data_IF_883233798180
#
_entry.id   IF_883233798180
#
_cell.length_a   1.000
_cell.length_b   1.000
_cell.length_c   1.000
_cell.angle_alpha   90.00
_cell.angle_beta   90.00
_cell.angle_gamma   90.00
#
_symmetry.space_group_name_H-M   'P 1'
#
loop_
_entity.id
_entity.type
_entity.pdbx_description
1 polymer ?
#
# COMPACT_ATOMS: atom_id res chain seq x y z
N UNK A 1 10.98 -20.19 14.45
CA UNK A 1 10.26 -19.30 14.72
C UNK A 1 8.75 -19.15 15.69
N UNK A 2 8.50 -18.38 16.57
CA UNK A 2 7.91 -18.56 17.64
C UNK A 2 6.95 -17.54 17.89
N UNK A 3 5.56 -17.94 17.96
CA UNK A 3 4.56 -16.82 17.81
C UNK A 3 4.06 -16.99 19.03
N UNK A 4 2.59 -16.11 18.99
CA UNK A 4 1.81 -16.12 20.57
C UNK A 4 0.20 -16.19 20.54
N UNK A 5 -0.39 -16.95 21.50
CA UNK A 5 -1.99 -17.31 21.58
C UNK A 5 -2.41 -16.57 22.84
N UNK A 6 -2.63 -15.16 22.47
CA UNK A 6 -2.77 -14.14 22.90
C UNK A 6 -4.26 -13.81 23.20
N UNK A 7 -4.92 -14.20 24.62
CA UNK A 7 -6.42 -14.32 24.41
C UNK A 7 -6.76 -12.77 24.29
N UNK A 8 -8.01 -12.68 23.28
CA UNK A 8 -8.12 -11.09 22.79
C UNK A 8 -10.10 -10.92 23.38
N UNK A 9 -10.23 -9.91 24.08
CA UNK A 9 -11.60 -10.19 24.02
C UNK A 9 -11.92 -8.49 23.58
N UNK A 10 -13.34 -8.61 22.68
CA UNK A 10 -13.30 -7.55 21.93
C UNK A 10 -13.93 -6.17 23.14
N UNK A 11 -13.21 -5.12 22.80
CA UNK A 11 -13.94 -4.06 23.80
C UNK A 11 -15.17 -3.55 23.67
N UNK A 12 -15.75 -3.43 24.62
CA UNK A 12 -17.29 -3.35 24.49
C UNK A 12 -17.17 -1.71 24.05
N UNK A 13 -18.29 -1.32 22.72
CA UNK A 13 -18.23 -0.37 22.47
C UNK A 13 -17.24 0.62 22.91
N UNK A 14 -15.98 1.11 23.32
CA UNK A 14 -15.19 2.43 22.80
C UNK A 14 -16.26 3.58 22.45
N UNK A 15 -17.28 4.28 23.65
CA UNK A 15 -17.53 5.23 22.78
C UNK A 15 -16.56 6.29 23.37
N UNK A 16 -15.66 7.46 22.15
CA UNK A 16 -14.84 7.79 22.83
C UNK A 16 -14.84 8.73 24.08
N UNK A 17 -14.64 7.81 25.36
CA UNK A 17 -14.33 8.87 26.51
C UNK A 17 -12.91 9.82 26.24
N UNK A 18 -12.51 10.58 25.24
CA UNK A 18 -11.80 11.61 25.46
C UNK A 18 -12.73 12.05 26.83
N UNK A 19 -12.13 11.73 28.08
CA UNK A 19 -11.84 12.42 29.29
C UNK A 19 -11.48 13.79 28.93
N UNK A 20 -11.75 15.00 28.26
CA UNK A 20 -11.64 16.19 28.55
C UNK A 20 -10.93 17.26 29.59
N UNK A 21 -10.24 16.52 30.55
CA UNK A 21 -9.41 16.38 31.86
C UNK A 21 -8.61 17.94 32.03
N UNK A 22 -9.52 19.05 31.53
CA UNK A 22 -8.90 20.33 31.24
C UNK A 22 -7.93 21.01 29.77
N UNK A 23 -7.26 19.62 29.78
CA UNK A 23 -6.52 19.78 28.56
C UNK A 23 -6.22 19.82 27.21
N UNK A 24 -6.65 21.67 26.59
CA UNK A 24 -6.70 21.26 25.47
C UNK A 24 -5.65 21.71 24.46
N UNK A 25 -5.08 20.90 24.61
CA UNK A 25 -3.58 20.41 24.13
C UNK A 25 -3.27 19.67 22.53
N UNK A 26 -2.79 19.84 21.96
CA UNK A 26 -3.12 19.10 20.38
C UNK A 26 -1.83 17.63 20.73
N UNK A 27 -2.36 16.45 21.26
CA UNK A 27 -1.85 15.11 21.24
C UNK A 27 -0.07 15.11 20.40
N UNK A 28 -0.14 15.80 19.05
CA UNK A 28 0.68 16.01 17.83
C UNK A 28 1.89 17.15 18.39
N UNK A 29 1.74 18.59 18.36
CA UNK A 29 2.46 19.55 18.74
C UNK A 29 2.27 20.77 19.81
N UNK A 30 1.32 20.10 21.13
CA UNK A 30 1.47 20.57 22.51
C UNK A 30 0.92 21.98 22.25
N UNK A 31 0.36 22.43 21.12
CA UNK A 31 -0.09 23.82 21.54
C UNK A 31 -2.12 23.48 21.59
N UNK A 32 -2.34 24.37 22.74
CA UNK A 32 -3.76 24.78 22.56
C UNK A 32 -4.11 25.83 21.06
N UNK A 33 -4.47 24.80 20.04
CA UNK A 33 -5.54 25.56 18.82
C UNK A 33 -6.42 24.35 18.38
N UNK A 34 -7.45 25.28 17.30
CA UNK A 34 -8.20 24.59 17.35
C UNK A 34 -8.78 22.78 16.88
N UNK A 35 -9.44 22.41 17.64
CA UNK A 35 -8.88 20.73 17.35
C UNK A 35 -10.53 20.34 16.37
N UNK A 36 -10.24 19.16 15.59
CA UNK A 36 -10.87 18.66 14.78
C UNK A 36 -10.74 17.14 15.01
N UNK A 37 -11.62 16.71 13.86
CA UNK A 37 -11.85 15.52 14.23
C UNK A 37 -10.70 14.72 13.61
N UNK A 38 -9.62 14.07 13.85
CA UNK A 38 -8.77 12.93 13.11
C UNK A 38 -10.02 11.58 12.93
N UNK A 39 -9.12 11.23 11.81
CA UNK A 39 -9.90 9.99 11.78
C UNK A 39 -8.22 9.16 11.96
N UNK A 40 -8.11 7.62 12.93
CA UNK A 40 -7.01 7.04 13.14
C UNK A 40 -6.33 6.35 12.20
N UNK A 41 -7.44 5.55 11.45
CA UNK A 41 -7.18 5.01 10.19
C UNK A 41 -8.19 5.70 9.02
N UNK A 42 -7.45 5.90 7.88
CA UNK A 42 -7.61 7.41 7.56
C UNK A 42 -9.11 6.96 6.65
N UNK A 43 -9.76 7.72 6.65
CA UNK A 43 -11.56 7.61 6.16
C UNK A 43 -11.32 7.13 4.61
N UNK A 44 -9.63 7.71 3.82
CA UNK A 44 -9.84 7.27 2.61
C UNK A 44 -9.28 5.72 2.40
N UNK A 45 -8.79 4.88 3.31
CA UNK A 45 -8.20 3.16 3.53
C UNK A 45 -9.50 2.69 3.73
N UNK A 46 -10.42 2.91 4.22
CA UNK A 46 -11.42 2.57 4.91
C UNK A 46 -12.86 2.45 3.90
N UNK A 47 -13.41 1.58 3.26
CA UNK A 47 -15.07 1.86 3.08
C UNK A 47 -16.35 2.79 3.46
N UNK A 48 -16.36 2.44 3.92
CA UNK A 48 -17.00 3.81 5.22
C UNK A 48 -16.72 3.92 6.48
N UNK A 49 -16.96 5.27 7.24
CA UNK A 49 -16.90 6.11 8.13
C UNK A 49 -17.19 5.61 9.72
N UNK A 50 -16.54 4.51 9.88
CA UNK A 50 -16.44 4.00 11.23
C UNK A 50 -16.44 4.93 12.76
N UNK A 51 -17.62 4.66 13.24
CA UNK A 51 -17.22 5.83 14.36
C UNK A 51 -16.26 5.91 15.58
N UNK A 52 -15.84 4.14 16.09
CA UNK A 52 -14.61 3.94 16.64
C UNK A 52 -13.43 4.35 16.09
N UNK A 53 -13.39 4.86 14.77
CA UNK A 53 -12.22 5.43 14.52
C UNK A 53 -11.83 6.61 14.22
N UNK A 54 -12.76 7.32 15.44
CA UNK A 54 -12.63 8.76 15.56
C UNK A 54 -12.11 9.53 16.57
N UNK A 55 -11.10 10.31 16.61
CA UNK A 55 -11.01 11.24 17.52
C UNK A 55 -10.96 12.47 17.24
N UNK A 56 -11.76 12.79 18.71
CA UNK A 56 -12.87 14.49 18.34
C UNK A 56 -12.14 15.45 18.50
N UNK A 57 -11.21 15.68 19.71
CA UNK A 57 -10.99 16.73 20.54
C UNK A 57 -9.65 16.90 20.65
N UNK A 58 -8.62 15.86 20.29
CA UNK A 58 -7.01 15.64 20.62
C UNK A 58 -6.27 16.02 19.64
N UNK A 59 -6.42 16.47 18.43
CA UNK A 59 -5.66 16.82 17.21
C UNK A 59 -6.56 17.93 16.83
N UNK A 60 -5.30 19.11 16.52
CA UNK A 60 -5.39 20.07 15.71
C UNK A 60 -5.46 20.15 14.37
N UNK A 61 -6.20 21.35 13.54
CA UNK A 61 -6.42 21.35 12.76
C UNK A 61 -5.19 20.88 11.75
N UNK A 62 -4.31 21.53 11.65
CA UNK A 62 -2.71 22.11 11.12
C UNK A 62 -1.80 20.44 11.57
N UNK A 63 -2.27 19.85 12.41
CA UNK A 63 -1.67 18.59 12.40
C UNK A 63 -2.49 17.56 11.41
N UNK A 64 -3.92 17.76 11.89
CA UNK A 64 -4.67 16.66 11.05
C UNK A 64 -4.26 16.51 9.58
N UNK A 65 -4.35 18.07 9.15
CA UNK A 65 -3.83 18.63 7.58
C UNK A 65 -2.31 18.47 7.17
N UNK A 66 -1.37 18.12 8.37
CA UNK A 66 0.18 17.37 7.81
C UNK A 66 -0.33 15.94 7.53
N UNK A 67 -1.30 15.00 7.47
CA UNK A 67 -1.59 13.70 7.56
C UNK A 67 -2.40 13.51 6.73
N UNK A 68 -2.99 14.21 6.46
CA UNK A 68 -4.56 13.78 6.08
C UNK A 68 -5.10 13.63 4.10
N UNK A 69 -3.60 13.72 3.54
CA UNK A 69 -3.57 13.96 1.65
C UNK A 69 -2.13 13.07 1.24
N UNK A 70 -1.13 13.93 1.39
CA UNK A 70 0.23 13.46 0.52
C UNK A 70 0.32 12.43 0.88
N UNK A 71 0.12 11.58 2.36
CA UNK A 71 0.36 10.23 3.00
C UNK A 71 -0.26 9.12 1.74
N UNK A 72 -1.66 9.66 1.67
CA UNK A 72 -2.71 8.45 1.49
C UNK A 72 -2.94 8.50 -0.13
N UNK A 73 -2.80 9.75 -0.33
CA UNK A 73 -2.67 9.86 -1.97
C UNK A 73 -1.66 9.15 -2.60
N UNK A 74 -0.59 9.36 -2.46
CA UNK A 74 0.33 8.40 -2.10
C UNK A 74 0.57 6.92 -2.37
N UNK A 75 -0.22 6.18 -1.47
CA UNK A 75 -0.19 4.66 -1.31
C UNK A 75 -1.61 4.54 -2.79
N UNK A 76 -2.71 5.50 -2.59
CA UNK A 76 -3.47 5.12 -4.08
C UNK A 76 -2.67 4.83 -5.28
N UNK A 77 -2.04 6.03 -5.56
CA UNK A 77 -1.13 6.29 -6.50
C UNK A 77 0.04 5.65 -7.49
N UNK A 78 0.79 4.60 -5.98
CA UNK A 78 1.84 3.87 -6.19
C UNK A 78 2.29 2.72 -5.51
N UNK A 79 1.10 2.19 -5.30
CA UNK A 79 0.64 0.73 -5.00
C UNK A 79 -0.94 0.38 -5.64
N UNK A 80 -1.07 -1.29 -5.30
CA UNK A 80 -2.51 -1.94 -5.87
C UNK A 80 -3.30 -1.56 -4.88
N UNK A 81 -3.15 -1.04 -3.55
CA UNK A 81 -4.06 -0.52 -2.76
C UNK A 81 -5.76 0.21 -3.35
N UNK A 82 -5.18 1.43 -3.78
CA UNK A 82 -6.37 2.13 -4.61
C UNK A 82 -7.27 0.99 -5.66
N UNK A 83 -6.44 0.23 -6.43
CA UNK A 83 -7.07 -0.17 -7.44
C UNK A 83 -7.82 -1.67 -6.59
N UNK A 84 -7.43 -2.39 -5.68
CA UNK A 84 -7.82 -3.21 -4.83
C UNK A 84 -8.99 -2.89 -4.12
N UNK A 85 -9.14 -1.63 -3.44
CA UNK A 85 -10.35 -0.95 -2.73
C UNK A 85 -11.39 -0.54 -3.96
N UNK A 86 -11.43 0.05 -5.15
CA UNK A 86 -12.10 0.28 -6.23
C UNK A 86 -12.70 -0.97 -6.66
N UNK A 87 -12.28 -2.42 -6.97
CA UNK A 87 -12.51 -3.70 -7.50
C UNK A 87 -13.35 -3.90 -6.06
N UNK A 88 -13.34 -4.04 -4.78
CA UNK A 88 -14.47 -4.47 -4.11
C UNK A 88 -15.21 -3.05 -3.50
N UNK A 89 -15.28 -2.11 -4.12
CA UNK A 89 -16.31 -1.24 -4.15
C UNK A 89 -17.24 -0.91 -5.54
N UNK A 90 -16.62 -1.30 -6.39
CA UNK A 90 -17.50 -2.14 -7.88
C UNK A 90 -18.52 -3.09 -7.34
N UNK A 91 -17.84 -4.04 -6.80
CA UNK A 91 -18.93 -5.22 -6.53
C UNK A 91 -20.06 -5.13 -5.34
N UNK A 92 -19.45 -4.35 -4.25
CA UNK A 92 -20.49 -3.68 -3.49
C UNK A 92 -21.69 -2.72 -3.26
N UNK A 93 -20.81 -2.04 -4.62
CA UNK A 93 -21.74 -0.84 -4.55
C UNK A 93 -21.70 0.25 -6.08
N UNK A 94 -22.19 -0.48 -7.19
CA UNK A 94 -21.42 -0.19 -8.37
C UNK A 94 -22.09 0.74 -9.19
N UNK A 95 -22.62 1.49 -8.46
CA UNK A 95 -23.33 3.28 -9.17
C UNK A 95 -22.56 4.04 -8.33
N UNK A 96 -21.05 3.59 -7.24
CA UNK A 96 -20.39 4.62 -6.70
C UNK A 96 -18.99 4.46 -6.13
N UNK A 97 -18.63 3.92 -7.10
CA UNK A 97 -17.01 3.83 -7.15
C UNK A 97 -16.40 4.20 -8.49
N UNK A 98 -15.72 5.33 -8.23
CA UNK A 98 -14.67 6.03 -9.17
C UNK A 98 -13.91 6.43 -8.15
N UNK A 99 -12.79 5.68 -7.56
CA UNK A 99 -12.05 6.12 -6.53
C UNK A 99 -10.53 6.72 -7.51
N UNK A 100 -10.62 5.73 -8.52
CA UNK A 100 -9.46 6.01 -9.05
C UNK A 100 -9.47 7.25 -10.24
N UNK A 101 -10.70 7.70 -10.69
CA UNK A 101 -11.18 8.88 -11.39
C UNK A 101 -10.29 10.05 -10.65
N UNK A 102 -9.95 10.28 -9.78
CA UNK A 102 -9.40 11.54 -9.28
C UNK A 102 -8.02 11.49 -9.12
N UNK A 103 -7.40 10.29 -9.37
CA UNK A 103 -5.94 10.46 -9.07
C UNK A 103 -5.34 10.70 -10.51
N UNK A 104 -4.10 10.86 -10.68
CA UNK A 104 -3.25 10.78 -12.38
C UNK A 104 -3.03 9.64 -12.17
N UNK A 105 -3.35 8.94 -13.20
CA UNK A 105 -3.00 7.05 -13.48
C UNK A 105 -1.35 7.15 -13.40
N UNK A 106 -1.12 6.32 -12.95
CA UNK A 106 0.06 5.79 -12.68
C UNK A 106 0.24 4.26 -12.97
N UNK A 107 0.98 3.93 -14.15
CA UNK A 107 1.57 2.57 -14.51
C UNK A 107 2.28 1.74 -13.59
N UNK A 108 1.60 0.77 -13.56
CA UNK A 108 2.08 -0.12 -12.41
C UNK A 108 2.92 -0.99 -13.15
N UNK A 109 4.14 -2.10 -12.78
CA UNK A 109 5.17 -2.20 -13.73
C UNK A 109 5.05 -3.63 -13.23
N UNK A 110 5.88 -4.46 -13.70
CA UNK A 110 5.81 -6.13 -13.54
C UNK A 110 7.51 -6.17 -14.50
N UNK A 111 7.94 -7.38 -13.77
CA UNK A 111 9.55 -7.67 -14.26
C UNK A 111 8.77 -8.73 -14.96
N UNK A 112 9.10 -9.23 -16.49
CA UNK A 112 8.69 -10.57 -16.66
C UNK A 112 10.23 -11.13 -17.65
N UNK A 113 10.64 -11.87 -16.16
CA UNK A 113 12.18 -12.83 -16.93
C UNK A 113 12.27 -13.45 -17.80
N UNK A 114 11.02 -14.64 -18.26
CA UNK A 114 11.12 -14.25 -19.91
C UNK A 114 11.47 -14.00 -20.72
N UNK A 115 11.25 -12.38 -21.20
CA UNK A 115 11.58 -11.39 -21.64
C UNK A 115 12.77 -10.52 -21.29
N UNK A 116 13.17 -11.04 -19.84
CA UNK A 116 13.84 -9.66 -19.30
C UNK A 116 13.32 -8.36 -19.59
N UNK A 117 12.44 -8.10 -19.62
CA UNK A 117 11.98 -6.45 -19.52
C UNK A 117 10.34 -6.66 -18.28
N UNK A 118 10.44 -4.83 -18.04
CA UNK A 118 9.25 -4.46 -17.61
C UNK A 118 7.88 -4.35 -18.06
N UNK A 119 6.84 -4.81 -17.80
CA UNK A 119 5.62 -4.86 -18.64
C UNK A 119 4.36 -3.60 -17.63
N UNK A 120 4.14 -3.07 -18.08
CA UNK A 120 3.07 -2.03 -17.97
C UNK A 120 1.36 -2.98 -17.59
N UNK A 121 1.00 -3.11 -16.55
CA UNK A 121 -0.50 -4.02 -15.99
C UNK A 121 -1.22 -2.41 -15.66
N UNK A 122 -2.60 -3.41 -15.46
CA UNK A 122 -4.00 -2.58 -15.74
C UNK A 122 -4.65 -3.57 -14.58
N UNK A 123 -4.81 -3.32 -13.47
CA UNK A 123 -5.33 -4.03 -12.31
C UNK A 123 -7.03 -4.06 -12.38
N UNK A 124 -7.55 -2.64 -13.04
CA UNK A 124 -8.88 -2.12 -13.26
C UNK A 124 -9.91 -3.10 -13.52
N UNK A 125 -9.37 -4.29 -14.66
CA UNK A 125 -9.86 -4.93 -15.21
C UNK A 125 -10.37 -6.72 -14.84
N UNK A 126 -11.37 -7.00 -13.69
CA UNK A 126 -11.66 -8.34 -14.08
C UNK A 126 -11.16 -9.28 -14.99
N UNK A 127 -10.21 -9.95 -14.88
CA UNK A 127 -9.69 -10.77 -15.87
C UNK A 127 -8.83 -10.50 -16.51
N UNK A 128 -8.04 -9.81 -17.71
CA UNK A 128 -6.67 -9.72 -18.34
C UNK A 128 -6.01 -8.73 -17.18
N UNK A 129 -4.92 -8.33 -16.54
CA UNK A 129 -4.27 -7.50 -16.11
C UNK A 129 -3.03 -7.07 -17.28
N UNK A 130 -2.94 -7.63 -18.25
CA UNK A 130 -2.13 -6.91 -19.47
C UNK A 130 -3.37 -6.07 -20.23
N UNK A 131 -2.94 -4.43 -20.06
CA UNK A 131 -3.40 -3.86 -21.33
C UNK A 131 -2.59 -4.43 -22.48
N UNK A 132 -3.57 -3.65 -23.51
CA UNK A 132 -3.15 -3.86 -24.73
C UNK A 132 -1.81 -2.83 -24.78
N UNK A 133 -0.72 -2.88 -25.40
CA UNK A 133 0.37 -2.39 -25.50
C UNK A 133 0.85 -2.35 -27.14
N UNK A 134 1.89 -1.04 -27.56
CA UNK A 134 2.60 -1.52 -28.82
C UNK A 134 4.38 -1.00 -28.27
N UNK A 135 5.34 -1.73 -28.11
CA UNK A 135 6.30 -1.58 -27.28
C UNK A 135 7.62 -2.04 -28.62
N UNK A 136 8.46 -1.22 -28.41
CA UNK A 136 9.71 -1.04 -29.41
C UNK A 136 10.78 -1.42 -28.41
N UNK A 137 11.22 -2.75 -28.45
CA UNK A 137 12.45 -3.69 -28.13
C UNK A 137 13.73 -3.07 -27.87
N UNK A 138 14.04 -3.87 -27.11
CA UNK A 138 16.06 -3.38 -27.29
C UNK A 138 16.47 -3.90 -28.62
N UNK A 139 15.99 -4.66 -29.62
CA UNK A 139 16.53 -5.15 -30.76
C UNK A 139 15.68 -3.93 -32.02
N UNK A 140 15.63 -2.44 -31.55
CA UNK A 140 14.52 -1.63 -32.29
C UNK A 140 13.30 -1.84 -33.23
N UNK A 141 12.91 -3.18 -32.44
CA UNK A 141 11.19 -3.53 -33.16
C UNK A 141 10.35 -3.37 -32.61
N UNK A 142 9.51 -2.98 -33.35
CA UNK A 142 8.23 -3.26 -32.83
C UNK A 142 6.98 -3.79 -32.01
N UNK A 143 6.65 -4.34 -31.52
CA UNK A 143 5.70 -5.59 -31.05
C UNK A 143 4.46 -5.44 -30.51
N UNK A 144 3.90 -5.85 -31.27
CA UNK A 144 2.41 -5.61 -30.40
C UNK A 144 2.11 -6.78 -29.12
N UNK A 145 2.28 -6.01 -27.89
CA UNK A 145 1.56 -7.07 -26.58
C UNK A 145 -0.05 -6.97 -26.69
N UNK A 146 -0.58 -8.14 -26.96
CA UNK A 146 -1.76 -8.30 -26.69
C UNK A 146 -1.99 -10.02 -26.22
N UNK A 147 -2.66 -10.13 -25.14
CA UNK A 147 -3.30 -11.47 -24.39
C UNK A 147 -3.67 -11.85 -24.48
N UNK A 148 -4.88 -11.82 -25.51
CA UNK A 148 -5.84 -11.95 -25.98
C UNK A 148 -5.15 -12.98 -27.16
N UNK A 149 -5.86 -14.05 -27.39
CA UNK A 149 -5.47 -14.78 -28.99
C UNK A 149 -6.26 -13.37 -30.11
N UNK A 150 -5.65 -12.63 -30.41
CA UNK A 150 -6.56 -11.76 -31.41
C UNK A 150 -6.04 -12.20 -32.74
N UNK A 151 -7.03 -12.33 -34.12
CA UNK A 151 -6.69 -12.26 -35.31
C UNK A 151 -5.96 -11.41 -35.97
N UNK A 152 -5.70 -11.19 -37.30
CA UNK A 152 -4.62 -9.96 -38.28
C UNK A 152 -5.87 -8.91 -38.04
N UNK A 153 -7.19 -9.20 -38.02
CA UNK A 153 -7.58 -7.61 -38.36
C UNK A 153 -8.00 -7.00 -37.54
N UNK A 154 -8.44 -7.58 -35.83
CA UNK A 154 -7.93 -7.11 -34.72
C UNK A 154 -6.79 -6.28 -34.20
N UNK A 155 -5.49 -7.09 -34.47
CA UNK A 155 -4.27 -6.40 -34.01
C UNK A 155 -3.71 -5.36 -34.86
N UNK A 156 -4.43 -5.51 -36.13
CA UNK A 156 -4.40 -4.35 -37.21
C UNK A 156 -5.41 -3.47 -36.37
N UNK A 157 -6.78 -3.06 -35.85
CA UNK A 157 -7.60 -2.36 -35.60
C UNK A 157 -6.81 -1.21 -34.10
N UNK A 158 -6.17 -2.90 -33.24
CA UNK A 158 -5.00 -1.84 -32.21
C UNK A 158 -4.28 -0.42 -32.67
N UNK A 159 -3.10 -1.42 -33.43
CA UNK A 159 -2.05 -0.86 -34.23
C UNK A 159 -2.84 0.75 -34.86
N UNK A 160 -3.46 0.88 -35.71
CA UNK A 160 -4.17 1.68 -36.10
C UNK A 160 -4.91 2.86 -35.31
N UNK A 161 -5.41 2.05 -34.26
CA UNK A 161 -6.29 3.21 -33.07
C UNK A 161 -4.72 3.78 -32.09
N UNK A 162 -3.48 3.56 -31.91
CA UNK A 162 -2.46 3.65 -31.53
C UNK A 162 -1.55 4.86 -32.71
N UNK A 163 -1.77 4.47 -33.53
CA UNK A 163 -1.02 5.38 -35.01
C UNK A 163 -1.46 6.62 -34.92
N UNK A 164 -3.11 6.30 -34.79
CA UNK A 164 -4.05 7.29 -34.72
C UNK A 164 -3.81 8.68 -33.68
N UNK A 165 -3.94 8.29 -32.72
CA UNK A 165 -3.52 8.82 -31.42
C UNK A 165 -2.31 9.63 -31.11
N UNK A 166 -0.96 9.03 -31.92
CA UNK A 166 -0.24 9.52 -32.15
C UNK A 166 0.28 10.68 -32.62
N UNK A 167 -0.67 10.53 -34.04
CA UNK A 167 -0.73 11.37 -35.66
C UNK A 167 -1.58 12.87 -34.74
N UNK A 168 -2.55 12.83 -33.54
CA UNK A 168 -3.51 13.45 -33.39
C UNK A 168 -3.23 13.87 -31.73
N UNK A 169 -1.81 13.50 -31.37
CA UNK A 169 -1.61 14.01 -29.82
C UNK A 169 -2.84 13.29 -28.64
N UNK A 170 -3.70 12.49 -28.94
CA UNK A 170 -4.90 12.03 -28.35
C UNK A 170 -4.16 11.05 -27.18
N UNK A 171 -2.83 11.32 -26.89
CA UNK A 171 -2.52 10.59 -25.82
C UNK A 171 -1.62 11.04 -23.87
N UNK A 172 -1.56 10.95 -23.27
CA UNK A 172 -1.32 11.21 -22.06
C UNK A 172 0.54 10.62 -21.97
N UNK A 173 1.51 11.13 -21.50
CA UNK A 173 3.18 11.03 -21.31
C UNK A 173 3.19 10.36 -19.86
N UNK A 174 3.50 9.21 -19.99
CA UNK A 174 4.30 8.87 -18.32
C UNK A 174 5.87 9.17 -18.75
N UNK A 175 6.43 9.52 -18.31
CA UNK A 175 7.80 9.82 -18.56
C UNK A 175 8.67 9.94 -16.78
N UNK A 176 10.13 9.13 -16.39
CA UNK A 176 9.85 9.09 -15.10
C UNK A 176 11.37 8.49 -15.37
N UNK A 177 12.48 9.02 -14.90
CA UNK A 177 13.94 8.73 -14.58
C UNK A 177 14.00 7.07 -13.28
N UNK A 178 13.11 7.29 -12.92
CA UNK A 178 12.44 6.13 -11.81
C UNK A 178 12.39 4.91 -12.72
N UNK A 179 12.41 4.82 -14.13
CA UNK A 179 11.94 3.35 -14.66
C UNK A 179 13.34 2.84 -14.90
N UNK A 180 13.66 1.77 -15.13
CA UNK A 180 15.04 0.97 -14.68
C UNK A 180 15.23 0.66 -15.93
N UNK A 181 16.89 0.95 -16.32
CA UNK A 181 17.39 1.15 -17.67
C UNK A 181 16.54 -0.29 -18.70
N UNK A 182 16.22 -1.41 -18.36
CA UNK A 182 15.83 -2.14 -19.09
C UNK A 182 14.14 -2.09 -19.69
N UNK A 183 13.94 -1.27 -18.98
CA UNK A 183 12.13 -0.88 -19.43
C UNK A 183 12.23 -0.37 -21.21
N UNK A 184 11.76 -1.13 -22.20
CA UNK A 184 11.10 -1.05 -23.60
C UNK A 184 10.25 0.31 -23.33
N UNK A 185 10.19 1.58 -24.47
CA UNK A 185 9.35 2.86 -24.65
C UNK A 185 8.25 2.18 -25.00
N UNK A 186 6.87 2.52 -24.84
CA UNK A 186 5.71 2.06 -25.19
C UNK A 186 4.38 2.85 -25.47
N UNK A 187 3.67 2.34 -26.40
CA UNK A 187 2.12 2.65 -25.87
C UNK A 187 1.66 2.34 -24.85
N UNK A 188 0.78 2.02 -24.42
CA UNK A 188 -0.41 1.30 -23.73
C UNK A 188 -1.84 1.93 -23.35
N UNK A 189 -2.77 1.12 -23.42
CA UNK A 189 -4.03 1.59 -23.66
C UNK A 189 -5.05 0.87 -22.06
N UNK A 190 -5.35 1.84 -21.66
CA UNK A 190 -5.64 1.61 -19.71
C UNK A 190 -7.08 2.41 -20.17
N UNK A 191 -8.27 1.66 -20.02
CA UNK A 191 -9.57 1.62 -20.39
C UNK A 191 -9.36 2.61 -21.93
N UNK A 192 -9.96 3.73 -21.98
CA UNK A 192 -10.36 4.63 -22.49
C UNK A 192 -9.19 6.00 -22.86
N UNK A 193 -8.17 5.51 -22.34
CA UNK A 193 -6.59 6.24 -21.91
C UNK A 193 -5.70 5.45 -22.68
N UNK A 194 -5.02 6.79 -23.90
CA UNK A 194 -3.78 5.87 -24.02
C UNK A 194 -2.40 6.82 -23.29
N UNK A 195 -1.85 6.02 -23.16
CA UNK A 195 -0.24 6.43 -22.31
C UNK A 195 0.74 6.08 -22.99
N UNK A 196 1.36 7.15 -23.44
CA UNK A 196 3.25 7.04 -23.97
C UNK A 196 3.93 6.93 -22.39
N UNK A 197 4.45 5.69 -22.62
CA UNK A 197 5.26 5.13 -21.58
C UNK A 197 6.85 5.17 -21.66
N UNK A 198 7.91 5.85 -21.37
CA UNK A 198 9.19 5.79 -21.48
C UNK A 198 10.04 6.59 -20.26
N UNK A 199 11.34 5.80 -20.19
CA UNK A 199 12.16 6.05 -19.15
C UNK A 199 12.36 7.89 -19.07
N UNK A 200 12.92 8.81 -20.55
CA UNK A 200 12.96 10.11 -20.50
C UNK A 200 12.36 10.30 -21.80
N UNK A 201 13.01 12.15 -21.99
CA UNK A 201 11.77 12.75 -23.56
C UNK A 201 12.64 12.27 -24.60
N UNK A 202 14.06 11.67 -24.92
CA UNK A 202 14.86 11.41 -25.69
C UNK A 202 14.60 10.03 -26.26
N UNK A 203 13.88 9.01 -25.35
CA UNK A 203 12.88 7.82 -25.45
C UNK A 203 12.13 7.75 -26.25
N UNK A 204 11.19 8.41 -25.85
CA UNK A 204 9.96 8.73 -26.02
C UNK A 204 9.80 9.87 -27.79
N UNK A 205 10.69 10.72 -27.55
CA UNK A 205 10.74 11.44 -29.27
C UNK A 205 10.83 10.01 -30.50
N UNK A 206 12.03 9.77 -30.01
CA UNK A 206 12.37 8.13 -30.64
C UNK A 206 11.70 7.40 -31.07
N UNK A 207 10.83 6.64 -30.02
CA UNK A 207 9.59 6.09 -30.20
C UNK A 207 8.50 6.68 -31.10
N UNK A 208 8.51 7.82 -31.01
CA UNK A 208 7.26 8.29 -31.80
C UNK A 208 7.64 8.82 -33.56
N UNK A 209 8.52 8.73 -33.78
CA UNK A 209 9.31 8.82 -34.82
C UNK A 209 9.19 7.39 -35.25
N UNK A 210 9.99 6.35 -34.84
CA UNK A 210 9.93 5.36 -35.23
C UNK A 210 8.53 4.35 -35.22
N UNK A 211 7.10 5.10 -34.43
CA UNK A 211 5.86 4.05 -34.65
C UNK A 211 5.99 4.70 -36.04
N UNK A 212 5.81 6.59 -35.88
CA UNK A 212 5.09 6.71 -37.07
C UNK A 212 5.79 6.50 -38.51
N UNK A 213 6.33 5.92 -38.88
CA UNK A 213 6.96 5.38 -39.77
C UNK A 213 7.40 3.83 -40.06
N UNK A 214 6.53 3.50 -39.20
CA UNK A 214 6.32 1.72 -39.19
C UNK A 214 4.80 1.16 -40.21
N UNK A 215 5.03 0.55 -40.61
CA UNK A 215 4.09 -0.25 -41.29
C UNK A 215 3.31 -1.21 -40.76
N UNK A 216 1.69 -1.80 -40.83
CA UNK A 216 1.50 -2.92 -39.90
C UNK A 216 2.21 -4.05 -40.63
N UNK A 217 2.16 -3.64 -42.04
CA UNK A 217 2.88 -5.17 -42.51
C UNK A 217 4.46 -5.12 -42.55
N UNK A 218 4.90 -4.61 -41.80
CA UNK A 218 6.20 -4.85 -40.75
C UNK A 218 6.40 -5.63 -39.50
N UNK A 219 5.25 -5.37 -38.95
CA UNK A 219 4.88 -6.05 -37.22
C UNK A 219 4.29 -7.87 -37.83
N UNK A 220 4.03 -8.42 -38.87
CA UNK A 220 3.54 -9.16 -39.61
C UNK A 220 4.40 -10.55 -39.19
N UNK A 221 5.59 -10.16 -38.90
CA UNK A 221 6.63 -11.29 -38.45
C UNK A 221 7.11 -11.57 -37.03
N UNK A 222 6.68 -10.66 -36.16
CA UNK A 222 6.46 -10.37 -34.68
C UNK A 222 5.38 -10.36 -33.84
N UNK A 223 4.17 -10.66 -34.19
CA UNK A 223 3.44 -11.11 -33.65
C UNK A 223 3.36 -12.79 -33.18
N UNK A 224 4.58 -12.71 -31.68
CA UNK A 224 4.75 -14.22 -31.72
C UNK A 224 3.03 -14.42 -30.33
N UNK A 225 3.03 -15.54 -31.01
CA UNK A 225 2.09 -16.50 -29.29
C UNK A 225 2.95 -15.63 -28.20
N UNK A 226 2.97 -14.99 -27.88
CA UNK A 226 3.21 -15.10 -26.29
C UNK A 226 1.93 -15.16 -25.72
N UNK A 227 1.31 -16.23 -25.69
CA UNK A 227 0.68 -17.21 -24.56
C UNK A 227 1.61 -16.48 -23.37
N UNK A 228 1.20 -15.61 -22.68
CA UNK A 228 2.07 -15.52 -21.42
C UNK A 228 2.80 -16.52 -20.86
N UNK A 229 4.09 -17.30 -20.97
CA UNK A 229 4.44 -18.44 -20.45
C UNK A 229 3.97 -18.44 -18.85
N UNK A 230 3.44 -19.64 -18.13
CA UNK A 230 3.26 -20.00 -16.80
C UNK A 230 3.38 -19.03 -15.98
N UNK A 231 2.94 -18.12 -15.13
CA UNK A 231 3.27 -16.67 -14.64
C UNK A 231 4.04 -17.29 -12.78
N UNK A 232 5.10 -17.71 -13.19
CA UNK A 232 5.34 -18.99 -12.20
C UNK A 232 6.30 -18.19 -11.46
N UNK A 233 6.89 -16.88 -11.26
CA UNK A 233 7.65 -16.05 -10.78
C UNK A 233 7.39 -14.37 -11.77
N UNK A 234 6.57 -13.53 -10.92
CA UNK A 234 6.60 -11.94 -11.87
C UNK A 234 6.69 -10.98 -10.35
N UNK A 235 8.15 -10.44 -10.24
CA UNK A 235 8.60 -9.22 -9.61
C UNK A 235 7.27 -8.13 -10.11
N UNK A 236 6.96 -7.42 -9.31
CA UNK A 236 6.12 -6.30 -9.01
C UNK A 236 6.98 -5.27 -9.04
N UNK A 237 7.08 -3.87 -9.93
CA UNK A 237 7.73 -2.91 -8.65
C UNK A 237 6.82 -1.67 -8.55
N UNK A 238 6.67 -1.32 -7.64
CA UNK A 238 6.19 -0.61 -6.85
C UNK A 238 7.05 0.19 -6.47
N UNK A 239 6.69 2.18 -6.56
CA UNK A 239 7.39 3.20 -6.51
C UNK A 239 6.80 3.34 -4.78
N UNK A 240 7.71 2.80 -4.37
CA UNK A 240 7.79 3.30 -2.41
C UNK A 240 8.18 3.99 -2.11
N UNK A 241 7.85 3.95 -0.32
CA UNK A 241 8.60 5.24 0.19
C UNK A 241 8.51 4.56 1.73
N UNK A 242 9.35 4.15 2.05
CA UNK A 242 9.66 3.27 3.29
C UNK A 242 9.46 4.25 5.03
N UNK A 243 9.73 5.72 4.07
CA UNK A 243 9.59 6.90 5.02
C UNK A 243 8.21 7.04 5.51
N UNK A 244 6.81 6.98 3.86
CA UNK A 244 6.15 7.57 4.50
C UNK A 244 5.24 6.23 5.05
N UNK A 245 5.68 4.93 4.63
CA UNK A 245 4.77 4.24 5.28
C UNK A 245 5.04 4.13 6.56
N UNK A 246 6.50 4.46 7.16
CA UNK A 246 6.63 4.33 8.80
C UNK A 246 5.75 5.28 9.06
N UNK A 247 5.83 6.47 8.13
CA UNK A 247 5.23 7.72 9.01
C UNK A 247 3.83 7.66 9.41
N UNK A 248 3.15 6.93 8.16
CA UNK A 248 1.81 6.74 8.42
C UNK A 248 1.52 5.46 9.30
N UNK A 249 2.26 4.37 9.46
CA UNK A 249 2.16 3.70 10.48
C UNK A 249 2.32 3.98 12.18
N UNK A 250 3.57 5.19 11.99
CA UNK A 250 2.91 5.38 13.37
C UNK A 250 2.53 6.49 13.71
N UNK A 251 1.68 7.36 12.67
CA UNK A 251 0.59 7.80 12.57
C UNK A 251 -0.30 7.51 13.48
N UNK A 252 -0.91 6.20 12.38
CA UNK A 252 -2.39 5.41 13.09
C UNK A 252 -1.80 4.44 14.30
N UNK A 253 -0.67 4.17 15.24
CA UNK A 253 -0.23 3.59 16.02
C UNK A 253 -0.28 4.52 17.39
N UNK A 254 0.11 6.13 17.14
CA UNK A 254 0.27 6.61 18.43
C UNK A 254 -1.70 7.07 18.31
N UNK A 255 -2.09 7.29 17.22
CA UNK A 255 -3.63 8.12 17.59
C UNK A 255 -4.24 6.84 18.17
N UNK A 256 -4.07 5.81 17.84
CA UNK A 256 -4.87 4.30 18.54
C UNK A 256 -4.05 4.59 19.82
N UNK A 257 -3.30 4.71 20.73
CA UNK A 257 -2.90 4.72 21.46
C UNK A 257 -3.44 6.04 22.17
N UNK A 258 -3.88 7.03 21.72
CA UNK A 258 -4.38 8.03 22.11
C UNK A 258 -5.69 7.62 22.45
N UNK A 259 -6.53 7.49 21.77
CA UNK A 259 -7.89 6.57 21.52
C UNK A 259 -8.27 5.61 23.17
N UNK A 260 -7.29 5.02 22.96
CA UNK A 260 -7.31 3.73 24.75
C UNK A 260 -6.77 4.30 25.92
N UNK A 261 -5.65 5.04 25.93
CA UNK A 261 -5.54 5.54 26.90
C UNK A 261 -5.53 6.97 27.61
N UNK A 262 -5.99 7.92 26.41
CA UNK A 262 -5.87 9.42 26.81
C UNK A 262 -5.17 10.15 26.53
N UNK A 263 -5.17 11.29 25.94
CA UNK A 263 -4.66 12.03 25.17
C UNK A 263 -3.77 12.95 26.79
N UNK A 264 -3.76 13.04 27.87
CA UNK A 264 -3.06 12.81 29.17
C UNK A 264 -1.93 11.98 29.17
N UNK A 265 -2.40 11.11 28.70
CA UNK A 265 -1.04 9.87 28.75
C UNK A 265 -0.04 9.79 27.78
N UNK A 266 -0.50 10.20 26.47
CA UNK A 266 0.41 10.66 25.34
C UNK A 266 1.13 12.37 25.18
N UNK A 267 0.81 13.32 26.09
CA UNK A 267 1.14 14.29 25.86
C UNK A 267 2.53 14.32 27.20
N UNK A 268 2.74 13.22 27.95
CA UNK A 268 3.63 13.50 28.37
C UNK A 268 5.43 13.25 27.49
N UNK A 269 6.49 13.83 28.10
CA UNK A 269 7.71 14.51 27.47
C UNK A 269 8.44 12.88 26.91
N UNK A 270 7.87 11.49 27.54
CA UNK A 270 8.64 10.69 26.89
C UNK A 270 7.84 9.97 25.48
N UNK A 271 7.49 10.61 24.81
CA UNK A 271 6.35 11.08 23.30
C UNK A 271 7.18 12.18 22.60
N UNK A 272 7.72 12.86 23.26
CA UNK A 272 8.28 14.18 22.24
C UNK A 272 9.61 13.98 21.23
N UNK A 273 10.06 12.70 21.54
CA UNK A 273 11.06 12.49 20.42
C UNK A 273 9.99 11.99 19.09
N UNK A 274 9.56 11.14 19.21
CA UNK A 274 8.58 11.08 18.59
C UNK A 274 7.84 11.88 17.18
N UNK A 275 6.82 12.46 18.17
CA UNK A 275 6.60 13.83 18.25
C UNK A 275 7.70 14.77 16.83
N UNK A 276 8.74 15.14 17.31
CA UNK A 276 9.46 15.75 16.99
C UNK A 276 10.04 15.26 15.43
N UNK A 277 10.62 13.90 15.67
CA UNK A 277 10.98 13.44 14.20
C UNK A 277 9.89 13.28 13.06
N UNK A 278 8.40 12.62 13.51
CA UNK A 278 7.42 13.07 12.52
C UNK A 278 6.98 14.38 12.12
N UNK A 279 6.52 15.27 12.83
CA UNK A 279 6.72 16.61 12.23
C UNK A 279 7.71 17.42 11.72
N UNK A 280 8.58 17.07 11.41
CA UNK A 280 9.77 17.52 11.03
C UNK A 280 9.89 17.63 9.32
N UNK A 281 9.77 18.32 8.98
CA UNK A 281 9.51 18.73 7.15
C UNK A 281 10.78 18.84 6.60
N UNK A 282 11.89 18.16 7.37
CA UNK A 282 13.15 17.82 6.79
C UNK A 282 12.95 16.15 6.32
N UNK A 283 11.82 15.64 6.39
CA UNK A 283 11.67 14.59 5.70
C UNK A 283 10.80 14.87 4.13
N UNK A 284 12.03 15.04 3.26
CA UNK A 284 11.69 15.10 1.80
C UNK A 284 11.59 13.11 1.85
N UNK A 285 10.44 12.69 1.67
CA UNK A 285 10.24 11.41 1.35
C UNK A 285 11.06 10.83 0.18
N UNK A 286 11.94 10.50 0.24
CA UNK A 286 12.81 9.55 -0.65
C UNK A 286 12.17 8.63 -1.28
N UNK A 287 11.62 8.47 -2.76
CA UNK A 287 11.15 7.71 -3.56
C UNK A 287 12.47 6.89 -3.17
N UNK A 288 11.73 5.11 -2.79
CA UNK A 288 12.98 4.03 -3.24
C UNK A 288 11.76 2.87 -3.80
N UNK A 289 12.36 2.76 -4.89
CA UNK A 289 12.01 1.92 -6.01
C UNK A 289 12.74 1.23 -5.34
N UNK A 290 11.30 0.13 -5.01
CA UNK A 290 11.70 -1.35 -4.17
C UNK A 290 11.27 -2.42 -5.08
N UNK A 291 12.07 -3.36 -5.62
CA UNK A 291 11.98 -4.27 -6.60
C UNK A 291 11.05 -5.26 -5.28
N UNK A 292 10.13 -5.85 -5.65
CA UNK A 292 9.74 -7.56 -4.73
C UNK A 292 10.41 -8.56 -5.11
N UNK A 293 11.40 -8.73 -5.04
CA UNK A 293 12.35 -10.34 -5.32
C UNK A 293 11.49 -11.33 -5.08
N UNK A 294 10.24 -11.44 -3.98
CA UNK A 294 9.69 -13.09 -3.97
C UNK A 294 8.25 -13.01 -3.65
N UNK A 295 7.28 -13.48 -4.48
CA UNK A 295 5.98 -13.32 -4.75
C UNK A 295 5.72 -14.06 -5.81
N UNK A 296 4.87 -15.29 -6.37
CA UNK A 296 4.43 -15.30 -6.92
C UNK A 296 3.09 -14.08 -7.61
N UNK A 297 3.04 -13.27 -8.34
CA UNK A 297 2.56 -12.18 -8.93
C UNK A 297 0.98 -11.84 -8.04
N UNK A 298 0.19 -12.37 -8.90
CA UNK A 298 -1.28 -12.31 -8.49
C UNK A 298 -1.83 -13.03 -8.71
N UNK A 299 -3.11 -13.40 -8.15
CA UNK A 299 -4.39 -14.42 -7.97
C UNK A 299 -5.42 -13.83 -9.46
N UNK A 300 -5.13 -13.84 -10.86
CA UNK A 300 -5.66 -13.52 -11.74
C UNK A 300 -7.02 -13.26 -11.64
N UNK A 301 -7.77 -14.69 -10.94
CA UNK A 301 -8.80 -14.20 -10.70
C UNK A 301 -10.15 -13.56 -9.80
N UNK A 302 -8.81 -13.21 -8.81
CA UNK A 302 -9.39 -12.34 -7.47
C UNK A 302 -8.58 -11.53 -7.20
N UNK A 303 -7.35 -10.36 -8.09
CA UNK A 303 -6.61 -9.32 -8.29
C UNK A 303 -5.93 -9.28 -6.99
N UNK A 304 -5.91 -10.51 -6.01
CA UNK A 304 -5.27 -10.40 -4.59
C UNK A 304 -3.47 -10.98 -5.18
N UNK A 305 -2.80 -9.96 -4.29
CA UNK A 305 -1.63 -10.45 -4.19
C UNK A 305 -1.36 -11.87 -3.18
N UNK A 306 -1.26 -12.57 -3.67
CA UNK A 306 -1.20 -14.31 -2.85
C UNK A 306 0.29 -14.04 -1.89
N UNK A 307 0.72 -13.15 -1.76
CA UNK A 307 2.58 -12.98 -1.06
C UNK A 307 2.52 -11.49 -0.55
N UNK A 308 3.43 -11.12 0.56
CA UNK A 308 3.83 -10.18 0.95
C UNK A 308 4.14 -9.22 0.45
N UNK A 309 4.28 -7.90 0.54
CA UNK A 309 5.17 -6.72 -0.02
C UNK A 309 6.34 -6.40 1.43
N UNK A 310 7.92 -7.13 1.18
CA UNK A 310 8.89 -6.78 1.74
C UNK A 310 9.60 -5.22 1.86
N UNK A 311 9.95 -4.90 2.68
CA UNK A 311 10.47 -3.70 2.65
C UNK A 311 11.41 -3.31 1.79
N UNK A 312 12.70 -4.46 2.01
CA UNK A 312 13.68 -4.61 1.56
C UNK A 312 15.06 -4.35 2.46
N UNK A 313 16.19 -5.74 2.15
CA UNK A 313 16.90 -6.17 3.11
C UNK A 313 18.11 -4.64 3.22
N UNK A 314 18.12 -3.80 2.52
CA UNK A 314 19.11 -3.00 2.91
C UNK A 314 18.72 -2.20 3.54
N UNK A 315 17.74 -1.91 4.73
CA UNK A 315 17.38 -0.79 5.75
C UNK A 315 18.74 -0.97 6.29
N UNK A 316 19.76 -0.78 6.47
CA UNK A 316 21.08 -0.81 7.67
C UNK A 316 20.23 0.08 8.64
N UNK A 317 19.60 -0.09 9.67
CA UNK A 317 18.89 0.33 10.80
C UNK A 317 19.98 0.35 11.87
N UNK A 318 20.74 1.13 12.57
CA UNK A 318 22.19 1.27 13.03
C UNK A 318 21.11 1.05 14.73
N UNK A 319 20.57 -0.05 15.17
CA UNK A 319 19.84 0.00 16.16
C UNK A 319 19.66 -1.23 16.70
N UNK A 320 20.59 -1.33 17.33
CA UNK A 320 20.67 -2.77 18.14
C UNK A 320 19.69 -3.30 18.60
N UNK A 321 18.52 -3.14 18.67
CA UNK A 321 17.29 -3.31 19.43
C UNK A 321 16.10 -3.94 18.90
N UNK A 322 16.15 -5.20 19.45
CA UNK A 322 15.57 -5.88 18.56
C UNK A 322 14.10 -6.11 19.50
N UNK A 323 12.80 -5.88 18.81
CA UNK A 323 11.39 -5.81 19.43
C UNK A 323 10.68 -7.19 18.97
N UNK A 324 9.56 -7.84 19.77
CA UNK A 324 8.72 -8.97 19.33
C UNK A 324 8.27 -8.60 18.43
N UNK A 325 7.34 -9.06 17.02
CA UNK A 325 6.40 -9.56 16.46
C UNK A 325 5.58 -9.04 16.72
N UNK A 326 4.19 -8.82 17.15
CA UNK A 326 3.19 -9.30 17.48
C UNK A 326 2.05 -8.97 16.00
N UNK A 327 1.52 -10.01 15.57
CA UNK A 327 0.71 -10.54 13.84
C UNK A 327 -0.81 -11.18 14.45
N UNK A 328 -1.57 -10.70 14.44
CA UNK A 328 -2.73 -11.14 14.12
C UNK A 328 -2.85 -11.93 12.75
N UNK A 329 -3.18 -13.35 13.06
CA UNK A 329 -2.87 -14.21 12.05
C UNK A 329 -4.41 -14.54 10.99
N UNK A 330 -4.59 -13.50 10.23
CA UNK A 330 -5.65 -13.29 9.59
C UNK A 330 -5.63 -14.33 8.41
N UNK A 331 -6.25 -15.16 7.84
CA UNK A 331 -5.77 -15.31 7.01
C UNK A 331 -6.75 -14.66 5.36
N UNK A 332 -6.07 -14.63 4.49
CA UNK A 332 -6.17 -14.15 2.91
C UNK A 332 -7.35 -12.52 2.48
N UNK A 333 -7.39 -11.96 4.12
CA UNK A 333 -8.35 -10.85 4.40
C UNK A 333 -7.54 -9.51 4.07
N UNK A 334 -7.53 -8.59 3.10
CA UNK A 334 -7.05 -7.27 3.38
C UNK A 334 -7.41 -6.25 4.18
N UNK A 335 -7.04 -7.01 5.25
CA UNK A 335 -6.81 -6.39 6.64
C UNK A 335 -5.73 -5.36 7.25
N UNK A 336 -6.17 -3.92 7.61
CA UNK A 336 -5.02 -3.03 8.60
C UNK A 336 -5.08 -3.64 9.86
N UNK A 337 -4.48 -4.37 10.06
CA UNK A 337 -4.22 -4.26 12.33
C UNK A 337 -3.27 -3.69 12.73
N UNK A 338 -2.92 -3.48 14.23
CA UNK A 338 -2.46 -2.40 15.10
C UNK A 338 -2.30 -3.19 15.74
N UNK A 339 -1.22 -3.52 16.54
CA UNK A 339 -1.11 -4.29 18.46
C UNK A 339 -0.25 -3.10 18.66
N UNK A 340 -0.26 -2.66 20.05
CA UNK A 340 0.29 -2.04 21.15
C UNK A 340 0.63 -2.39 22.10
N UNK A 341 1.71 -2.81 22.62
CA UNK A 341 2.00 -3.59 23.80
C UNK A 341 3.29 -2.92 24.65
N UNK A 342 3.38 -3.46 25.92
CA UNK A 342 4.82 -2.71 26.12
C UNK A 342 5.85 -3.46 26.32
N UNK A 343 6.76 -3.80 26.19
CA UNK A 343 8.03 -4.48 26.21
C UNK A 343 9.40 -3.96 27.08
N UNK A 344 9.52 -4.52 27.85
CA UNK A 344 10.37 -4.07 28.92
C UNK A 344 9.86 -2.35 29.05
N UNK A 345 11.06 -1.71 29.46
CA UNK A 345 10.39 -0.13 29.57
C UNK A 345 10.46 0.35 27.89
N UNK A 346 9.97 -0.18 27.09
CA UNK A 346 9.35 0.49 25.90
C UNK A 346 7.91 0.32 25.85
N UNK A 347 6.88 1.43 25.19
CA UNK A 347 5.98 1.19 24.77
C UNK A 347 6.12 1.26 22.90
N UNK A 348 5.44 -0.04 22.55
CA UNK A 348 5.73 -0.31 20.94
C UNK A 348 4.70 -0.68 20.55
N UNK A 349 4.77 -0.66 19.29
CA UNK A 349 3.59 -0.83 18.44
C UNK A 349 4.22 -1.87 17.12
N UNK A 350 3.08 -3.05 16.70
CA UNK A 350 3.44 -3.71 15.61
C UNK A 350 2.19 -3.23 14.49
N UNK A 351 2.30 -2.96 12.97
CA UNK A 351 1.58 -2.44 12.36
C UNK A 351 1.94 -3.21 10.83
N UNK A 352 0.72 -3.81 10.39
CA UNK A 352 0.88 -4.30 9.36
C UNK A 352 -0.75 -3.57 8.71
N UNK A 353 -0.41 -3.01 7.19
CA UNK A 353 -1.26 -2.25 7.02
C UNK A 353 -1.20 -3.33 4.93
N UNK A 354 -2.62 -3.72 4.82
CA UNK A 354 -2.81 -4.36 3.93
C UNK A 354 -1.92 -5.33 4.00
N UNK A 355 -1.54 -6.73 2.86
CA UNK A 355 -0.23 -7.58 2.59
C UNK A 355 0.69 -6.85 2.18
N UNK A 356 1.32 -5.39 3.36
CA UNK A 356 2.79 -5.13 3.36
C UNK A 356 3.50 -5.53 4.56
N UNK A 357 4.95 -6.39 4.49
CA UNK A 357 5.75 -6.08 5.77
C UNK A 357 5.20 -5.84 6.56
N UNK A 358 5.25 -5.89 8.18
CA UNK A 358 5.11 -5.59 9.78
C UNK A 358 5.80 -4.46 9.44
N UNK A 359 5.59 -3.01 10.31
CA UNK A 359 6.08 -1.56 10.44
C UNK A 359 6.47 -2.69 12.25
N UNK A 360 7.72 -2.99 12.55
CA UNK A 360 8.29 -2.79 13.99
C UNK A 360 8.53 -1.59 14.67
N UNK A 361 7.38 -0.69 16.02
CA UNK A 361 7.60 0.67 16.04
C UNK A 361 8.11 0.73 17.36
N UNK A 362 9.24 1.91 18.04
CA UNK A 362 8.79 1.90 19.22
C UNK A 362 8.30 3.41 19.45
N UNK A 363 7.42 3.76 20.03
CA UNK A 363 6.75 4.70 20.44
C UNK A 363 6.93 5.74 21.22
N UNK A 364 7.42 5.13 22.35
CA UNK A 364 8.63 5.61 23.07
C UNK A 364 9.18 4.84 24.80
N UNK A 365 10.12 5.11 24.89
CA UNK A 365 11.15 4.52 25.88
C UNK A 365 10.19 4.68 27.23
N UNK A 366 9.16 4.80 27.75
CA UNK A 366 9.12 4.87 29.16
C UNK A 366 8.59 3.58 29.82
N UNK A 367 8.46 3.87 31.19
CA UNK A 367 8.53 2.85 32.40
C UNK A 367 6.70 3.03 32.31
N UNK A 368 5.78 3.68 32.10
CA UNK A 368 4.49 4.05 32.60
C UNK A 368 3.61 2.69 32.06
N UNK A 369 2.79 2.60 32.94
CA UNK A 369 2.49 1.12 32.53
C UNK A 369 1.25 1.30 31.84
N UNK A 370 0.81 0.31 30.75
CA UNK A 370 0.19 0.32 29.67
C UNK A 370 -0.84 -0.83 30.12
N UNK A 371 -0.52 -1.80 30.75
CA UNK A 371 -1.82 -2.66 31.29
C UNK A 371 -2.24 -3.58 30.75
N UNK A 372 -2.19 -3.71 29.80
CA UNK A 372 -3.12 -4.56 28.52
C UNK A 372 -2.38 -3.99 27.29
N UNK A 373 -2.44 -5.37 26.80
CA UNK A 373 -2.24 -5.32 24.79
C UNK A 373 -3.14 -5.24 24.13
N UNK A 374 -3.40 -3.88 23.51
CA UNK A 374 -4.46 -3.48 22.86
C UNK A 374 -3.86 -3.73 21.12
N UNK A 375 -5.41 -3.82 20.59
CA UNK A 375 -5.47 -4.24 18.91
C UNK A 375 -6.82 -3.51 18.38
N UNK A 376 -6.75 -2.91 16.99
CA UNK A 376 -7.54 -3.02 16.28
C UNK A 376 -7.01 -3.23 14.94
N UNK A 377 -8.00 -4.02 14.58
CA UNK A 377 -8.48 -5.13 13.46
C UNK A 377 -9.44 -4.11 12.14
N UNK A 378 -9.20 -4.20 10.91
CA UNK A 378 -10.01 -3.86 10.41
C UNK A 378 -10.27 -4.78 8.83
N UNK A 379 -11.53 -5.47 8.86
CA UNK A 379 -11.31 -6.09 7.66
C UNK A 379 -12.39 -5.31 6.48
N UNK A 380 -11.61 -5.64 4.93
CA UNK A 380 -11.96 -4.27 3.67
C UNK A 380 -13.23 -5.35 3.53
N UNK A 381 -13.02 -6.45 3.16
CA UNK A 381 -14.59 -7.43 2.49
C UNK A 381 -15.54 -7.12 3.71
N UNK A 382 -15.69 -7.42 4.86
CA UNK A 382 -16.89 -7.07 5.58
C UNK A 382 -17.17 -5.77 5.70
N UNK A 383 -16.22 -4.33 5.77
CA UNK A 383 -16.16 -3.73 6.21
C UNK A 383 -16.40 -3.26 7.66
N UNK A 384 -15.52 -4.15 8.37
CA UNK A 384 -16.24 -3.96 9.69
C UNK A 384 -14.79 -3.61 10.43
N UNK A 385 -14.47 -3.10 11.52
CA UNK A 385 -13.72 -2.53 12.07
C UNK A 385 -13.77 -3.20 13.73
N UNK A 386 -12.42 -3.43 14.13
CA UNK A 386 -13.07 -4.22 15.73
C UNK A 386 -11.80 -3.51 16.86
N UNK A 387 -11.99 -3.53 17.77
CA UNK A 387 -11.15 -3.33 18.90
C UNK A 387 -10.98 -4.19 19.83
N UNK A 388 -9.78 -4.62 20.37
CA UNK A 388 -9.50 -5.35 21.23
C UNK A 388 -8.74 -4.83 22.67
N UNK A 389 -8.67 -5.51 23.52
CA UNK A 389 -7.90 -5.55 24.74
C UNK A 389 -7.35 -7.54 25.03
N UNK A 390 -5.98 -7.60 25.62
CA UNK A 390 -5.83 -9.20 26.15
C UNK A 390 -6.34 -8.83 27.21
N UNK A 391 -6.25 -10.08 27.67
CA UNK A 391 -7.06 -10.71 29.23
C UNK A 391 -5.55 -11.04 29.76
N UNK A 392 -4.02 -10.87 29.35
CA UNK A 392 -2.94 -11.29 29.58
C UNK A 392 -2.66 -9.36 29.96
N UNK A 393 -1.75 -8.90 30.88
CA UNK A 393 -1.40 -8.26 31.30
C UNK A 393 -0.46 -7.60 30.32
N UNK A 394 0.20 -6.26 29.51
CA UNK A 394 1.85 -6.26 28.96
C UNK A 394 2.76 -6.30 29.91
N UNK A 395 2.72 -6.32 31.30
CA UNK A 395 4.09 -6.63 32.12
C UNK A 395 4.19 -8.32 32.35
N UNK A 396 3.54 -8.80 32.27
CA UNK A 396 3.65 -10.15 32.43
C UNK A 396 4.32 -11.26 31.03
N UNK A 397 5.00 -9.96 30.17
CA UNK A 397 5.62 -10.56 28.98
C UNK A 397 6.57 -10.92 29.17
N UNK A 398 6.75 -11.94 29.76
CA UNK A 398 8.35 -12.59 29.70
C UNK A 398 8.99 -12.83 28.36
N UNK A 399 10.43 -12.47 28.43
CA UNK A 399 11.21 -13.20 27.13
C UNK A 399 11.01 -14.52 26.98
N UNK A 400 10.97 -15.46 28.01
CA UNK A 400 10.53 -16.76 27.99
C UNK A 400 9.16 -17.65 27.08
N UNK A 401 8.00 -16.23 27.03
CA UNK A 401 6.53 -17.06 26.29
C UNK A 401 6.51 -16.71 25.08
N UNK A 402 6.90 -17.41 23.37
CA UNK A 402 6.34 -17.42 22.74
C UNK A 402 6.44 -18.75 22.04
N UNK A 403 5.06 -19.09 22.43
CA UNK A 403 4.60 -20.00 21.16
C UNK A 403 2.94 -19.77 20.93
N UNK A 404 2.57 -20.32 19.79
CA UNK A 404 0.82 -20.55 19.39
C UNK A 404 0.60 -21.53 18.82
N UNK A 405 -0.54 -22.57 19.25
CA UNK A 405 -1.40 -22.86 17.56
C UNK A 405 -2.91 -22.25 18.15
N UNK A 406 -4.16 -22.56 17.25
CA UNK A 406 -5.32 -22.02 16.67
C UNK A 406 -6.15 -22.77 17.64
N UNK A 407 -7.07 -22.31 18.16
CA UNK A 407 -8.64 -22.72 17.90
C UNK A 407 -9.92 -21.65 18.23
N UNK A 408 -10.82 -21.31 18.12
CA UNK A 408 -11.67 -22.38 17.17
C UNK A 408 -11.98 -21.83 15.39
N UNK A 409 -11.76 -22.99 14.60
CA UNK A 409 -11.97 -23.21 13.21
C UNK A 409 -10.93 -23.27 13.15
N UNK A 410 -10.08 -24.60 12.88
CA UNK A 410 -9.58 -25.37 11.75
C UNK A 410 -8.90 -24.62 10.37
N UNK A 411 -7.47 -24.97 10.09
CA UNK A 411 -6.95 -25.67 9.17
C UNK A 411 -5.51 -25.50 9.19
N UNK A 412 -4.74 -26.62 8.28
CA UNK A 412 -4.00 -27.39 8.69
C UNK A 412 -2.53 -26.34 7.76
N UNK A 413 -1.39 -27.19 8.39
CA UNK A 413 0.06 -26.63 7.93
C UNK A 413 1.04 -27.28 6.19
N UNK A 414 1.31 -26.55 5.88
CA UNK A 414 2.49 -26.96 4.50
C UNK A 414 3.48 -26.42 5.04
N UNK A 415 5.13 -27.49 4.63
CA UNK A 415 6.28 -26.66 5.32
C UNK A 415 7.03 -25.58 4.18
#
# INVERSE_FOLDING_TARGET
MTKVKLGFHPLKKIIPSEKTNGLELCIWCKKNNKKNVAHIISKNLLLSDHLDNKLKYSVCESCNSFWGSEIEDWIFKYTPIGEWKENILKVKKPNKSNILSNYKYVPNFIFNSYYNEWIVVNHSNNGNPFPEQIILTNENQLKIFNPKNLNYRENKLIFEEFILAVKQESFTTYSSSLIEDNFSPRLVKISDKIILVAKNNNDEALYRKKLLNTKFSELQNLINKNIVGSIDKMHIHFKWSIKRYLSLTNKIAFEFLALIKGSEYILNEDFDDLRKSLLSKKNKYDNISILNESGKGFAVKTLNFPYWITLGEKLNYNRKIDIPVLSILDDENFTISVIIYKYKNLICATVKLFNIEISKLILSKTCKPLGKIYAITYCIKEDKLNLYESSTNSEDFDERILVPYYNTRQLELFD
#
